data_IF_315847304557
#
_entry.id   IF_315847304557
#
_cell.length_a   1.000
_cell.length_b   1.000
_cell.length_c   1.000
_cell.angle_alpha   90.00
_cell.angle_beta   90.00
_cell.angle_gamma   90.00
#
_symmetry.space_group_name_H-M   'P 1'
#
loop_
_entity.id
_entity.type
_entity.pdbx_description
1 polymer ?
#
# COMPACT_ATOMS: atom_id res chain seq x y z
N UNK A 1 19.87 6.83 -0.03
CA UNK A 1 21.05 7.58 0.25
C UNK A 1 20.61 9.47 0.52
N UNK A 2 19.59 9.45 0.78
CA UNK A 2 19.02 10.75 1.09
C UNK A 2 19.04 10.98 2.71
N UNK A 3 19.19 9.94 3.52
CA UNK A 3 19.38 10.24 4.95
C UNK A 3 18.06 10.47 5.18
N UNK A 4 17.02 10.43 5.16
CA UNK A 4 15.77 10.40 5.41
C UNK A 4 14.57 9.29 6.02
N UNK A 5 14.46 9.78 7.48
CA UNK A 5 13.43 8.23 8.07
C UNK A 5 12.03 8.76 7.48
N UNK A 6 11.31 7.49 7.24
CA UNK A 6 10.05 7.95 6.64
C UNK A 6 8.92 8.12 8.16
N UNK A 7 8.15 8.96 7.82
CA UNK A 7 6.95 8.81 9.24
C UNK A 7 5.90 7.76 9.10
N UNK A 8 5.77 7.26 8.08
CA UNK A 8 5.13 5.93 7.85
C UNK A 8 5.43 5.34 7.02
N UNK A 9 4.53 3.96 7.22
CA UNK A 9 5.13 2.36 6.65
C UNK A 9 5.31 3.09 5.24
N UNK A 10 5.99 2.41 4.40
CA UNK A 10 6.48 2.50 2.78
C UNK A 10 6.31 1.02 2.15
N UNK A 11 5.71 0.63 1.32
CA UNK A 11 5.53 -0.46 0.66
C UNK A 11 6.77 -0.45 -0.53
N UNK A 12 7.41 0.74 -1.15
CA UNK A 12 8.54 0.69 -1.83
C UNK A 12 9.83 -0.71 -0.78
N UNK A 13 10.43 -0.53 -1.50
CA UNK A 13 11.66 -1.58 -1.31
C UNK A 13 12.93 -0.69 -2.41
N UNK A 14 14.19 -0.66 -1.00
CA UNK A 14 15.16 -0.10 -1.63
C UNK A 14 15.93 -0.28 -2.70
N UNK A 15 16.31 -0.09 -4.00
CA UNK A 15 16.80 -0.24 -4.85
C UNK A 15 18.57 -0.48 -4.68
N UNK A 16 19.02 0.41 -3.54
CA UNK A 16 20.09 0.57 -3.47
C UNK A 16 21.13 -0.67 -3.55
N UNK A 17 20.85 -1.88 -3.24
CA UNK A 17 21.14 -2.86 -3.51
C UNK A 17 21.46 -3.27 -4.44
N UNK A 18 20.40 -3.16 -5.20
CA UNK A 18 20.55 -3.69 -6.98
C UNK A 18 21.37 -2.50 -7.45
N UNK A 19 21.27 -1.12 -6.82
CA UNK A 19 22.72 -0.05 -7.77
C UNK A 19 23.69 -0.77 -7.89
N UNK A 20 24.03 -1.22 -6.31
CA UNK A 20 25.27 -1.62 -6.08
C UNK A 20 26.12 -2.93 -6.44
N UNK A 21 25.23 -3.37 -6.39
CA UNK A 21 25.25 -5.07 -7.55
C UNK A 21 24.17 -5.57 -8.05
N UNK A 22 24.38 -5.75 -9.22
CA UNK A 22 23.15 -5.34 -10.71
C UNK A 22 22.91 -6.79 -10.38
N UNK A 23 23.73 -8.03 -9.90
CA UNK A 23 23.02 -9.57 -9.81
C UNK A 23 22.46 -9.84 -9.02
N UNK A 24 22.25 -8.95 -7.56
CA UNK A 24 21.35 -8.89 -6.84
C UNK A 24 19.27 -8.80 -7.47
N UNK A 25 18.65 -9.40 -7.00
CA UNK A 25 17.25 -9.98 -7.42
C UNK A 25 16.24 -8.71 -6.71
N UNK A 26 15.48 -7.78 -6.61
CA UNK A 26 14.79 -6.85 -6.10
C UNK A 26 13.70 -7.78 -5.75
N UNK A 27 12.85 -8.38 -6.16
CA UNK A 27 11.14 -8.76 -5.80
C UNK A 27 11.11 -9.95 -6.52
N UNK A 28 10.44 -10.83 -6.26
CA UNK A 28 10.14 -11.81 -6.85
C UNK A 28 9.37 -11.14 -7.77
N UNK A 29 8.55 -10.58 -7.32
CA UNK A 29 7.02 -9.96 -8.07
C UNK A 29 7.07 -8.63 -7.69
N UNK A 30 5.92 -7.92 -9.35
CA UNK A 30 5.56 -6.65 -9.07
C UNK A 30 3.72 -6.87 -9.12
N UNK A 31 3.01 -5.82 -8.63
CA UNK A 31 1.86 -5.80 -8.36
C UNK A 31 1.75 -4.22 -8.96
N UNK A 32 0.28 -3.91 -10.02
CA UNK A 32 -0.18 -2.99 -10.09
C UNK A 32 -1.83 -2.92 -10.01
N UNK A 33 -1.70 -1.51 -9.53
CA UNK A 33 -3.41 -1.60 -9.20
C UNK A 33 -4.07 -0.29 -9.99
N UNK A 34 -5.40 -0.25 -10.54
CA UNK A 34 -5.47 0.96 -11.21
C UNK A 34 -6.95 0.79 -11.71
N UNK A 35 -7.72 2.39 -12.29
CA UNK A 35 -8.79 1.60 -12.58
C UNK A 35 -10.47 2.21 -11.90
N UNK A 36 -11.28 2.25 -11.87
CA UNK A 36 -12.29 3.14 -11.23
C UNK A 36 -13.49 2.07 -10.63
N UNK A 37 -14.28 2.20 -9.89
CA UNK A 37 -16.15 0.94 -9.70
C UNK A 37 -16.79 1.72 -10.71
N UNK A 38 -17.38 1.75 -11.44
CA UNK A 38 -18.96 2.07 -11.83
C UNK A 38 -19.34 3.12 -10.77
N UNK A 39 -19.14 4.48 -11.63
CA UNK A 39 -20.40 5.52 -11.06
C UNK A 39 -19.34 5.68 -9.88
N UNK A 40 -17.94 5.64 -9.96
CA UNK A 40 -16.86 6.23 -9.15
C UNK A 40 -16.88 7.47 -9.41
N UNK A 41 -16.51 8.76 -8.96
CA UNK A 41 -16.51 10.64 -9.54
C UNK A 41 -14.85 10.01 -9.75
N UNK A 42 -14.56 10.72 -11.16
CA UNK A 42 -13.10 10.60 -11.53
C UNK A 42 -12.69 12.29 -11.73
N UNK A 43 -11.25 12.16 -12.35
CA UNK A 43 -11.04 13.63 -12.37
C UNK A 43 -11.70 14.18 -14.26
N UNK A 44 -12.06 15.39 -14.34
CA UNK A 44 -12.43 15.71 -15.37
C UNK A 44 -11.50 15.84 -16.44
N UNK A 45 -11.23 14.80 -17.35
CA UNK A 45 -10.32 15.14 -18.78
C UNK A 45 -10.41 16.00 -19.77
N UNK A 46 -11.66 16.51 -19.93
CA UNK A 46 -12.41 17.50 -20.69
C UNK A 46 -11.93 18.99 -20.57
N UNK A 47 -11.05 19.39 -19.47
CA UNK A 47 -10.59 20.12 -19.00
C UNK A 47 -9.67 21.00 -20.43
N UNK A 48 -8.51 19.76 -20.66
CA UNK A 48 -7.41 19.86 -21.96
C UNK A 48 -8.23 20.42 -23.91
N UNK A 49 -9.57 20.22 -23.89
CA UNK A 49 -10.26 19.93 -24.63
C UNK A 49 -10.53 21.13 -25.92
N UNK A 50 -10.25 22.30 -25.00
CA UNK A 50 -10.75 23.87 -25.25
C UNK A 50 -11.91 23.75 -26.04
N UNK A 51 -12.34 25.20 -26.30
CA UNK A 51 -13.65 25.61 -26.38
C UNK A 51 -14.49 25.28 -27.66
N UNK A 52 -13.90 24.14 -28.61
CA UNK A 52 -14.61 23.80 -29.38
C UNK A 52 -14.45 22.39 -29.54
N UNK A 53 -14.44 22.14 -27.97
CA UNK A 53 -14.54 20.85 -27.57
C UNK A 53 -13.47 19.21 -27.99
N UNK A 54 -13.58 17.79 -27.63
CA UNK A 54 -12.64 17.17 -27.70
C UNK A 54 -12.79 16.71 -29.40
N UNK A 55 -11.36 16.55 -29.48
CA UNK A 55 -10.97 15.71 -30.92
C UNK A 55 -9.84 14.87 -31.02
N UNK A 56 -9.80 13.89 -32.16
CA UNK A 56 -8.83 12.86 -32.50
C UNK A 56 -7.51 13.54 -31.93
N UNK A 57 -7.26 14.81 -32.48
CA UNK A 57 -5.92 14.77 -32.41
C UNK A 57 -5.20 15.39 -31.26
N UNK A 58 -6.14 15.35 -30.24
CA UNK A 58 -5.67 16.12 -28.61
C UNK A 58 -4.78 14.47 -28.41
N UNK A 59 -3.85 14.47 -27.00
CA UNK A 59 -2.98 13.80 -27.00
C UNK A 59 -3.53 13.01 -25.61
N UNK A 60 -4.94 13.51 -25.68
CA UNK A 60 -5.33 12.66 -24.35
C UNK A 60 -7.21 12.08 -24.84
N UNK A 61 -7.13 12.22 -26.29
CA UNK A 61 -8.21 11.79 -26.63
C UNK A 61 -9.10 10.29 -26.23
N UNK A 62 -7.83 9.33 -25.90
CA UNK A 62 -8.19 8.06 -25.26
C UNK A 62 -8.41 7.88 -24.22
N UNK A 63 -8.04 9.15 -23.40
CA UNK A 63 -8.63 8.66 -22.29
C UNK A 63 -9.84 9.57 -21.94
N UNK A 64 -9.77 10.53 -22.88
CA UNK A 64 -11.59 11.54 -22.61
C UNK A 64 -12.71 10.24 -23.26
N UNK A 65 -12.17 9.39 -24.53
CA UNK A 65 -13.35 8.43 -24.86
C UNK A 65 -13.71 7.73 -23.91
N UNK A 66 -12.29 6.69 -23.17
CA UNK A 66 -12.78 5.75 -21.89
C UNK A 66 -13.30 6.53 -20.88
N UNK A 67 -13.23 7.82 -20.69
CA UNK A 67 -14.73 8.37 -19.34
C UNK A 67 -16.06 7.97 -19.95
N UNK A 68 -16.33 7.34 -21.14
CA UNK A 68 -17.46 7.30 -21.11
C UNK A 68 -17.72 5.97 -21.38
N UNK A 69 -16.62 4.97 -21.05
CA UNK A 69 -16.85 3.56 -21.14
C UNK A 69 -16.58 3.30 -19.77
N UNK A 70 -17.00 2.67 -19.05
CA UNK A 70 -17.00 1.99 -17.59
C UNK A 70 -15.85 0.94 -17.55
N UNK A 71 -16.19 -0.07 -19.09
CA UNK A 71 -15.08 -1.38 -18.84
C UNK A 71 -13.86 -0.49 -19.06
N UNK A 72 -13.58 0.50 -19.94
CA UNK A 72 -12.05 0.62 -20.10
C UNK A 72 -11.23 1.37 -19.23
N UNK A 73 -12.15 1.75 -17.94
CA UNK A 73 -11.66 2.08 -17.07
C UNK A 73 -11.77 1.29 -15.70
N UNK A 74 -12.40 0.29 -15.63
CA UNK A 74 -13.05 -0.83 -14.64
C UNK A 74 -11.56 -1.32 -14.16
N UNK A 75 -12.07 -1.08 -12.32
CA UNK A 75 -10.97 -1.84 -11.71
C UNK A 75 -9.58 -3.05 -12.18
N UNK A 76 -8.92 -2.91 -12.05
CA UNK A 76 -7.89 -4.38 -12.34
C UNK A 76 -6.56 -4.12 -11.63
N UNK A 77 -5.91 -5.27 -11.26
CA UNK A 77 -5.03 -5.66 -10.38
C UNK A 77 -3.94 -6.47 -11.26
N UNK A 78 -2.74 -6.42 -10.98
CA UNK A 78 -1.90 -6.90 -12.07
C UNK A 78 -0.76 -7.35 -10.95
N UNK A 79 -0.50 -8.73 -11.38
CA UNK A 79 0.61 -9.67 -10.07
C UNK A 79 1.40 -10.00 -11.52
N UNK A 80 3.01 -9.90 -11.73
CA UNK A 80 4.24 -9.84 -12.58
C UNK A 80 5.02 -10.89 -12.03
N UNK A 81 5.89 -11.31 -12.38
CA UNK A 81 6.83 -12.30 -12.01
C UNK A 81 7.65 -12.05 -13.31
N UNK A 82 8.53 -12.67 -13.90
CA UNK A 82 9.46 -12.73 -14.59
C UNK A 82 9.17 -13.91 -15.77
N UNK A 83 8.19 -14.58 -15.38
CA UNK A 83 8.02 -16.02 -15.64
C UNK A 83 6.28 -15.44 -16.15
N UNK A 84 5.39 -15.35 -15.22
CA UNK A 84 3.94 -15.52 -15.42
C UNK A 84 3.38 -13.85 -14.90
N UNK A 85 2.49 -13.55 -15.50
CA UNK A 85 1.46 -12.18 -15.19
C UNK A 85 0.51 -12.28 -15.26
N UNK A 86 -0.60 -12.38 -14.43
CA UNK A 86 -1.63 -12.57 -13.98
C UNK A 86 -2.91 -11.18 -13.63
N UNK A 87 -3.83 -10.89 -14.45
CA UNK A 87 -4.66 -9.44 -13.99
C UNK A 87 -5.81 -10.45 -13.58
N UNK A 88 -6.16 -9.64 -12.54
CA UNK A 88 -7.73 -9.67 -12.39
C UNK A 88 -8.56 -8.40 -12.31
N UNK A 89 -9.87 -8.72 -12.82
CA UNK A 89 -10.35 -7.34 -13.42
C UNK A 89 -12.16 -7.61 -12.71
N UNK A 90 -12.47 -6.24 -12.21
CA UNK A 90 -13.69 -6.25 -11.48
C UNK A 90 -14.61 -6.47 -12.35
N UNK A 91 -14.60 -6.29 -13.41
CA UNK A 91 -15.40 -6.26 -14.62
C UNK A 91 -15.03 -6.74 -16.10
N UNK A 92 -15.45 -7.87 -16.47
CA UNK A 92 -14.71 -8.85 -17.23
C UNK A 92 -13.97 -9.91 -17.03
N UNK A 93 -13.05 -10.77 -17.86
CA UNK A 93 -12.51 -11.82 -17.78
C UNK A 93 -11.34 -11.51 -17.03
N UNK A 94 -10.16 -12.76 -15.71
CA UNK A 94 -9.42 -12.36 -15.71
C UNK A 94 -8.46 -12.72 -17.07
N UNK A 95 -6.96 -12.41 -16.87
CA UNK A 95 -5.73 -13.07 -17.69
C UNK A 95 -4.76 -13.39 -16.84
N UNK A 96 -4.49 -14.34 -17.79
CA UNK A 96 -2.82 -14.85 -17.71
C UNK A 96 -2.23 -15.58 -18.47
N UNK A 97 -1.09 -15.06 -18.65
CA UNK A 97 -0.11 -15.08 -19.79
C UNK A 97 1.27 -15.50 -18.96
N UNK A 98 1.59 -16.52 -19.85
CA UNK A 98 3.28 -17.23 -20.03
C UNK A 98 4.38 -16.26 -21.17
N UNK A 99 4.91 -15.94 -20.24
CA UNK A 99 5.79 -14.34 -20.75
C UNK A 99 7.23 -15.14 -21.05
N UNK A 100 7.56 -16.42 -21.56
CA UNK A 100 7.98 -17.12 -21.58
C UNK A 100 7.29 -17.61 -22.87
N UNK A 101 6.79 -18.04 -23.14
CA UNK A 101 6.37 -18.49 -24.25
C UNK A 101 6.21 -17.76 -25.79
N UNK A 102 5.16 -16.71 -24.27
CA UNK A 102 4.22 -15.46 -25.12
C UNK A 102 4.73 -14.01 -24.65
N UNK A 103 5.93 -13.31 -25.07
CA UNK A 103 6.46 -12.06 -24.13
C UNK A 103 5.41 -10.79 -24.59
N UNK A 104 5.09 -11.01 -25.80
CA UNK A 104 4.05 -10.10 -26.67
C UNK A 104 2.33 -10.07 -25.47
N UNK A 105 1.72 -10.89 -25.05
CA UNK A 105 0.57 -10.90 -24.27
C UNK A 105 -0.46 -11.12 -25.44
N UNK A 106 0.04 -12.22 -26.10
CA UNK A 106 -1.84 -12.27 -27.52
C UNK A 106 -2.42 -13.28 -26.98
N UNK A 107 -1.86 -14.05 -25.85
CA UNK A 107 -3.11 -15.55 -25.71
C UNK A 107 -2.96 -15.26 -24.50
N UNK A 108 -4.75 -15.16 -23.86
CA UNK A 108 -5.09 -15.14 -22.56
C UNK A 108 -5.26 -16.77 -22.34
N UNK A 109 -4.70 -17.08 -21.46
CA UNK A 109 -4.46 -18.27 -20.91
C UNK A 109 -5.33 -18.98 -19.67
N UNK A 110 -5.71 -18.39 -19.33
CA UNK A 110 -6.49 -18.10 -17.84
C UNK A 110 -7.35 -19.47 -17.64
N UNK A 111 -7.97 -19.73 -18.97
CA UNK A 111 -8.66 -21.33 -19.13
C UNK A 111 -8.36 -22.32 -19.12
N UNK A 112 -6.54 -22.31 -19.61
CA UNK A 112 -5.55 -23.26 -19.98
C UNK A 112 -5.56 -24.22 -18.20
N UNK A 113 -5.92 -25.23 -18.30
CA UNK A 113 -5.96 -26.27 -17.19
C UNK A 113 -4.31 -26.46 -17.14
N UNK A 114 -3.60 -26.27 -17.57
CA UNK A 114 -2.22 -26.79 -17.43
C UNK A 114 -1.42 -25.70 -16.56
N UNK A 115 -2.11 -24.63 -16.60
CA UNK A 115 -1.88 -23.29 -15.46
C UNK A 115 -2.17 -23.48 -14.22
N UNK A 116 -3.38 -23.89 -14.49
CA UNK A 116 -4.24 -23.62 -12.45
C UNK A 116 -3.30 -23.43 -11.64
N UNK A 117 -2.75 -24.14 -11.20
CA UNK A 117 -1.85 -24.28 -10.15
C UNK A 117 -1.09 -22.75 -10.04
N UNK A 118 -0.13 -22.46 -11.29
CA UNK A 118 0.28 -20.86 -11.30
C UNK A 118 -0.34 -20.20 -10.97
N UNK A 119 -2.00 -20.25 -11.68
CA UNK A 119 -2.36 -19.05 -11.19
C UNK A 119 -3.34 -18.57 -10.03
N UNK A 120 -3.90 -19.72 -9.57
CA UNK A 120 -3.48 -19.98 -8.02
C UNK A 120 -2.62 -19.51 -7.23
N UNK A 121 -1.43 -19.78 -7.35
CA UNK A 121 -0.15 -19.46 -6.68
C UNK A 121 -0.28 -17.46 -7.17
N UNK A 122 -0.11 -17.04 -8.07
CA UNK A 122 -0.71 -15.76 -8.33
C UNK A 122 -1.64 -14.96 -7.53
N UNK A 123 -3.01 -15.89 -7.60
CA UNK A 123 -4.10 -14.93 -6.96
C UNK A 123 -3.54 -15.18 -5.33
N UNK A 124 -3.25 -16.18 -4.66
CA UNK A 124 -2.75 -15.77 -3.13
C UNK A 124 -1.78 -14.79 -3.00
N UNK A 125 -0.70 -14.87 -4.32
CA UNK A 125 0.19 -13.55 -3.85
C UNK A 125 -0.24 -12.62 -3.99
N UNK A 126 -1.09 -12.32 -4.75
CA UNK A 126 -2.07 -10.78 -5.12
C UNK A 126 -2.86 -10.57 -3.40
N UNK A 127 -3.36 -11.76 -3.01
CA UNK A 127 -4.26 -11.25 -1.94
C UNK A 127 -3.51 -10.98 -0.59
N UNK A 128 -2.34 -11.62 -0.83
CA UNK A 128 -1.18 -11.36 0.39
C UNK A 128 -0.06 -9.99 0.50
N UNK A 129 -0.08 -9.61 -0.59
CA UNK A 129 -0.04 -8.15 -1.56
C UNK A 129 -1.14 -7.28 -0.61
N UNK A 130 -2.20 -6.92 -1.11
CA UNK A 130 -3.06 -6.28 -0.72
C UNK A 130 -3.28 -6.28 0.94
N UNK A 131 -3.32 -7.50 1.44
CA UNK A 131 -3.23 -7.42 2.96
C UNK A 131 -2.49 -6.99 3.67
N UNK A 132 -1.69 -6.55 3.28
CA UNK A 132 0.16 -6.04 3.50
C UNK A 132 0.55 -4.72 2.49
N UNK A 133 -0.58 -3.86 2.31
CA UNK A 133 -0.68 -3.08 1.51
C UNK A 133 -1.70 -1.77 1.60
N UNK A 134 -2.98 -2.58 2.09
CA UNK A 134 -4.09 -1.77 2.44
C UNK A 134 -4.48 -1.06 3.14
N UNK A 135 -3.26 -0.71 3.78
CA UNK A 135 -3.39 -0.13 5.14
C UNK A 135 -1.98 1.27 5.53
N UNK A 136 -2.27 1.65 5.78
CA UNK A 136 -1.04 2.84 5.86
C UNK A 136 -0.92 3.07 7.52
N UNK A 137 -0.13 2.35 7.74
CA UNK A 137 -0.13 2.30 9.47
C UNK A 137 1.28 3.66 9.76
N UNK A 138 0.68 4.04 10.81
CA UNK A 138 2.22 5.16 11.17
C UNK A 138 3.33 4.71 12.09
N UNK A 139 3.66 5.15 12.35
CA UNK A 139 5.11 4.42 13.34
C UNK A 139 5.04 4.91 14.28
N UNK A 140 4.09 5.97 14.79
CA UNK A 140 3.81 6.46 15.85
C UNK A 140 2.88 5.44 16.56
N UNK A 141 2.64 5.67 17.36
CA UNK A 141 2.26 4.58 19.07
C UNK A 141 0.26 5.49 19.09
N UNK A 142 -0.48 4.57 18.61
CA UNK A 142 -1.71 5.49 19.20
C UNK A 142 -2.07 4.47 20.85
N UNK A 143 -1.52 5.24 21.86
CA UNK A 143 -2.14 5.14 23.28
C UNK A 143 -3.46 5.15 23.68
N UNK A 144 -4.67 5.32 22.83
CA UNK A 144 -5.73 5.42 23.34
C UNK A 144 -6.20 6.06 23.96
N UNK A 145 -5.38 6.74 24.70
CA UNK A 145 -5.17 7.82 25.86
C UNK A 145 -4.90 8.99 25.87
N UNK A 146 -5.75 10.16 25.89
CA UNK A 146 -4.84 11.45 26.37
C UNK A 146 -3.97 11.42 27.30
N UNK A 147 -2.54 12.56 27.62
CA UNK A 147 -1.87 12.85 28.53
C UNK A 147 -2.66 12.88 29.66
N UNK A 148 -3.99 13.29 30.00
CA UNK A 148 -4.75 13.51 31.16
C UNK A 148 -4.87 12.49 31.66
N UNK A 149 -5.65 11.82 30.97
CA UNK A 149 -6.64 10.12 31.44
C UNK A 149 -5.44 8.88 31.10
N UNK A 150 -4.11 9.30 30.88
CA UNK A 150 -2.99 8.40 31.47
C UNK A 150 -2.25 8.89 32.58
N UNK A 151 -2.29 9.97 32.94
CA UNK A 151 -1.76 11.00 34.51
C UNK A 151 -2.60 10.61 35.31
N UNK A 152 -4.25 10.45 35.43
CA UNK A 152 -5.07 10.14 35.90
C UNK A 152 -5.04 8.60 36.52
N UNK A 153 -4.63 7.61 36.14
CA UNK A 153 -4.65 6.52 36.26
C UNK A 153 -3.44 5.99 36.24
N UNK A 154 -2.19 6.63 36.58
CA UNK A 154 -1.06 6.57 37.23
C UNK A 154 -0.61 7.67 38.17
N UNK A 155 -1.39 8.60 38.39
CA UNK A 155 -1.01 9.53 39.88
C UNK A 155 -0.75 8.91 41.01
N UNK A 156 -1.49 7.98 41.44
CA UNK A 156 -1.77 7.54 42.79
C UNK A 156 -0.46 6.36 42.62
N UNK A 157 0.30 6.00 41.52
CA UNK A 157 1.69 5.15 41.42
C UNK A 157 2.75 6.25 41.70
N UNK A 158 3.02 7.26 41.21
CA UNK A 158 3.83 8.25 41.79
C UNK A 158 3.88 8.30 42.73
N UNK A 159 5.65 7.95 42.81
CA UNK A 159 6.31 8.78 44.13
C UNK A 159 6.03 10.36 44.57
N UNK A 160 5.96 10.83 45.56
CA UNK A 160 6.30 12.59 45.76
C UNK A 160 7.22 12.98 45.52
N UNK A 161 7.32 14.06 44.25
CA UNK A 161 8.74 14.98 43.44
C UNK A 161 8.91 14.12 42.64
N UNK A 162 8.14 13.07 42.16
CA UNK A 162 8.32 12.82 40.72
C UNK A 162 7.34 12.78 39.47
N UNK A 163 6.07 13.85 40.34
CA UNK A 163 5.32 14.33 39.17
C UNK A 163 5.38 14.83 37.90
N UNK A 164 6.27 15.72 38.14
CA UNK A 164 7.05 16.19 36.37
C UNK A 164 7.72 15.73 35.27
N UNK A 165 8.47 14.86 36.35
CA UNK A 165 9.62 14.02 35.29
C UNK A 165 8.46 12.89 34.50
N UNK A 166 7.28 12.15 35.54
CA UNK A 166 6.70 11.37 35.19
C UNK A 166 5.56 12.00 33.64
N UNK A 167 4.90 13.16 34.40
CA UNK A 167 3.85 13.72 33.48
C UNK A 167 4.83 14.16 31.77
N UNK A 168 6.42 14.27 31.98
CA UNK A 168 6.99 14.60 30.69
C UNK A 168 7.59 13.73 30.24
N UNK A 169 7.79 12.05 30.52
CA UNK A 169 7.49 11.06 30.33
C UNK A 169 6.51 10.49 29.09
N UNK A 170 4.87 10.97 30.02
CA UNK A 170 3.94 11.11 29.15
C UNK A 170 3.95 12.03 27.96
N UNK A 171 4.22 12.96 27.78
CA UNK A 171 4.25 14.09 27.01
C UNK A 171 4.75 13.35 25.62
N UNK A 172 6.49 12.89 26.45
CA UNK A 172 7.20 12.49 25.13
C UNK A 172 6.43 10.81 24.66
N UNK A 173 5.23 10.06 25.12
CA UNK A 173 4.75 9.20 24.62
C UNK A 173 5.05 7.95 24.61
N UNK A 174 5.65 7.49 26.28
CA UNK A 174 5.79 6.15 27.15
C UNK A 174 4.56 5.49 26.97
N UNK A 175 4.97 4.31 26.75
CA UNK A 175 3.90 3.43 26.72
C UNK A 175 3.09 2.75 28.24
N UNK A 176 1.82 3.06 28.61
CA UNK A 176 1.43 2.55 29.76
C UNK A 176 2.20 1.43 30.38
N UNK A 177 2.60 0.19 30.19
CA UNK A 177 2.77 -0.96 30.61
C UNK A 177 4.21 -0.16 30.68
N UNK A 178 4.96 0.38 30.49
CA UNK A 178 6.73 0.82 30.55
C UNK A 178 6.73 1.73 31.46
N UNK A 179 5.65 2.95 31.54
CA UNK A 179 5.68 3.68 32.50
C UNK A 179 5.10 2.79 34.09
N UNK A 180 4.04 2.54 34.26
CA UNK A 180 3.37 1.67 35.09
C UNK A 180 4.92 0.61 35.97
N UNK A 181 6.01 -0.08 34.81
CA UNK A 181 7.00 -0.43 35.06
C UNK A 181 8.42 -0.03 35.85
N UNK A 182 8.17 1.35 35.26
CA UNK A 182 9.25 2.70 35.66
C UNK A 182 8.81 2.86 36.88
N UNK A 183 7.36 2.97 37.55
CA UNK A 183 6.75 3.61 38.41
C UNK A 183 6.73 2.56 39.44
N UNK A 184 6.90 1.50 39.16
CA UNK A 184 7.20 0.53 40.00
C UNK A 184 8.65 0.39 40.97
N UNK A 185 9.53 0.50 39.76
CA UNK A 185 10.73 0.62 39.88
C UNK A 185 11.47 1.96 40.74
N UNK A 186 11.02 2.99 40.94
CA UNK A 186 11.09 3.77 41.79
C UNK A 186 10.56 3.70 43.35
N UNK A 187 9.62 3.17 43.44
CA UNK A 187 9.23 2.84 45.02
C UNK A 187 10.21 2.04 45.45
N UNK A 188 11.06 1.19 45.33
CA UNK A 188 11.87 0.46 45.51
C UNK A 188 13.59 0.89 45.86
N UNK A 189 13.23 2.41 45.30
CA UNK A 189 14.26 2.98 45.37
C UNK A 189 14.48 3.62 47.06
#
# INVERSE_FOLDING_TARGET
YAGVTPHRTQFGLSLKHVVEDRTQEHRAFVCCEGGRLPGEIHCDEYHGAGPKGPNRQFVYWPKMMAQTDDYAHAKGNMIRTKQWKYISRISGEDEFYDLEHDPEERINQIENSEYKVQIAKLQMNLLKWYQRTCDVVPFSYDRRFTDEMLWAKVKNLCPKGYEEEVKEKIRQGIRQGVLIQYLKNLKQR
#
